data_IF_971617944220
#
_entry.id   IF_971617944220
#
_cell.length_a   1.000
_cell.length_b   1.000
_cell.length_c   1.000
_cell.angle_alpha   90.00
_cell.angle_beta   90.00
_cell.angle_gamma   90.00
#
_symmetry.space_group_name_H-M   'P 1'
#
loop_
_entity.id
_entity.type
_entity.pdbx_description
1 polymer ?
#
# COMPACT_ATOMS: atom_id res chain seq x y z
N UNK A 1 -8.20 -62.61 -17.95
CA UNK A 1 -8.82 -61.30 -17.87
C UNK A 1 -8.58 -60.90 -16.28
N UNK A 2 -8.48 -59.74 -16.09
CA UNK A 2 -8.08 -59.30 -14.44
C UNK A 2 -9.11 -58.76 -14.21
N UNK A 3 -9.39 -59.14 -12.87
CA UNK A 3 -10.60 -58.59 -12.20
C UNK A 3 -10.64 -57.28 -11.92
N UNK A 4 -11.57 -56.17 -12.50
CA UNK A 4 -11.70 -54.63 -12.01
C UNK A 4 -12.46 -54.58 -11.02
N UNK A 5 -11.18 -55.04 -9.86
CA UNK A 5 -11.96 -54.23 -8.55
C UNK A 5 -12.69 -53.19 -8.70
N UNK A 6 -13.76 -53.18 -8.01
CA UNK A 6 -14.86 -52.55 -7.86
C UNK A 6 -14.54 -50.97 -7.24
N UNK A 7 -14.13 -50.17 -7.93
CA UNK A 7 -14.34 -48.49 -7.32
C UNK A 7 -15.41 -48.08 -6.18
N UNK A 8 -14.92 -47.90 -5.05
CA UNK A 8 -15.87 -47.12 -4.06
C UNK A 8 -16.43 -46.29 -4.53
N UNK A 9 -17.40 -45.67 -3.44
CA UNK A 9 -18.33 -44.75 -4.04
C UNK A 9 -17.60 -43.09 -3.92
N UNK A 10 -16.45 -42.88 -3.36
CA UNK A 10 -15.60 -42.09 -3.52
C UNK A 10 -14.89 -41.67 -4.78
N UNK A 11 -14.54 -42.66 -5.04
CA UNK A 11 -13.30 -43.08 -6.15
C UNK A 11 -14.47 -42.26 -7.73
N UNK A 12 -15.59 -42.80 -7.77
CA UNK A 12 -16.64 -42.93 -8.47
C UNK A 12 -17.08 -41.57 -8.43
N UNK A 13 -17.47 -41.10 -7.62
CA UNK A 13 -17.59 -39.36 -7.40
C UNK A 13 -16.87 -37.97 -8.06
N UNK A 14 -15.32 -38.82 -7.39
CA UNK A 14 -14.08 -38.13 -8.45
C UNK A 14 -13.78 -38.12 -10.15
N UNK A 15 -14.03 -39.46 -10.57
CA UNK A 15 -13.84 -40.33 -11.77
C UNK A 15 -15.29 -39.05 -12.50
N UNK A 16 -16.46 -38.97 -11.85
CA UNK A 16 -17.21 -38.16 -12.42
C UNK A 16 -17.45 -36.61 -12.44
N UNK A 17 -16.50 -36.04 -11.41
CA UNK A 17 -16.12 -35.04 -11.04
C UNK A 17 -15.43 -34.79 -12.62
N UNK A 18 -14.61 -35.48 -12.55
CA UNK A 18 -13.52 -35.01 -13.81
C UNK A 18 -13.42 -35.47 -14.80
N UNK A 19 -14.75 -36.61 -15.02
CA UNK A 19 -15.41 -36.53 -16.55
C UNK A 19 -16.23 -35.05 -16.86
N UNK A 20 -17.00 -34.52 -16.14
CA UNK A 20 -17.52 -33.26 -16.72
C UNK A 20 -16.86 -32.29 -16.22
N UNK A 21 -16.16 -32.05 -15.63
CA UNK A 21 -14.68 -30.90 -15.73
C UNK A 21 -13.95 -30.93 -17.23
N UNK A 22 -13.46 -32.40 -17.66
CA UNK A 22 -12.33 -32.42 -18.65
C UNK A 22 -14.12 -32.21 -19.96
N UNK A 23 -14.85 -32.40 -19.88
CA UNK A 23 -15.86 -32.12 -21.01
C UNK A 23 -16.25 -31.13 -21.18
N UNK A 24 -16.67 -30.12 -20.28
CA UNK A 24 -16.71 -28.65 -19.85
C UNK A 24 -15.35 -27.84 -20.28
N UNK A 25 -14.49 -28.52 -19.80
CA UNK A 25 -13.28 -27.74 -20.59
C UNK A 25 -12.96 -27.87 -22.03
N UNK A 26 -13.34 -29.27 -22.72
CA UNK A 26 -12.97 -29.38 -23.99
C UNK A 26 -14.25 -28.81 -24.68
N UNK A 27 -15.17 -28.41 -24.13
CA UNK A 27 -16.18 -27.49 -24.83
C UNK A 27 -15.86 -25.96 -25.37
N UNK A 28 -16.27 -25.77 -26.37
CA UNK A 28 -16.21 -24.47 -27.50
C UNK A 28 -16.94 -23.13 -26.81
N UNK A 29 -16.35 -22.20 -26.94
CA UNK A 29 -17.25 -20.82 -26.22
C UNK A 29 -18.36 -20.79 -26.79
N UNK A 30 -18.68 -20.84 -28.02
CA UNK A 30 -19.93 -20.99 -28.95
C UNK A 30 -20.74 -21.86 -28.36
N UNK A 31 -20.47 -23.27 -27.77
CA UNK A 31 -21.15 -24.23 -27.47
C UNK A 31 -21.84 -23.69 -25.93
N UNK A 32 -20.54 -23.57 -25.13
CA UNK A 32 -21.02 -23.00 -23.97
C UNK A 32 -21.97 -21.51 -23.99
N UNK A 33 -21.76 -20.45 -24.58
CA UNK A 33 -22.60 -19.87 -25.08
C UNK A 33 -23.96 -20.02 -25.55
N UNK A 34 -24.46 -21.17 -26.23
CA UNK A 34 -25.26 -21.72 -27.00
C UNK A 34 -26.21 -22.34 -25.77
N UNK A 35 -25.78 -23.25 -24.87
CA UNK A 35 -26.43 -23.82 -23.71
C UNK A 35 -26.53 -23.00 -22.42
N UNK A 36 -26.14 -21.67 -22.64
CA UNK A 36 -25.80 -21.03 -21.65
C UNK A 36 -27.67 -20.18 -21.71
N UNK A 37 -27.82 -19.92 -22.89
CA UNK A 37 -29.16 -19.17 -23.46
C UNK A 37 -30.14 -20.81 -23.56
N UNK A 38 -29.94 -21.44 -23.74
CA UNK A 38 -30.81 -22.79 -23.49
C UNK A 38 -31.34 -22.97 -22.15
N UNK A 39 -30.68 -22.75 -21.30
CA UNK A 39 -30.74 -22.70 -20.16
C UNK A 39 -31.31 -21.57 -19.05
N UNK A 40 -31.65 -20.46 -20.27
CA UNK A 40 -31.89 -19.04 -19.87
C UNK A 40 -31.40 -18.48 -19.00
N UNK A 41 -30.13 -18.51 -19.27
CA UNK A 41 -29.16 -17.45 -18.73
C UNK A 41 -28.89 -16.85 -19.87
N UNK A 42 -28.45 -15.11 -19.46
CA UNK A 42 -28.05 -14.24 -20.10
C UNK A 42 -26.51 -14.22 -19.97
N UNK A 43 -25.88 -14.66 -20.78
CA UNK A 43 -24.29 -14.23 -21.20
C UNK A 43 -23.90 -13.20 -20.71
N UNK A 44 -24.68 -11.78 -21.39
CA UNK A 44 -24.22 -10.62 -21.13
C UNK A 44 -24.47 -10.54 -19.26
N UNK A 45 -25.44 -10.22 -18.74
CA UNK A 45 -25.76 -10.28 -17.73
C UNK A 45 -24.73 -11.06 -16.67
N UNK A 46 -24.82 -11.87 -17.20
CA UNK A 46 -23.31 -13.37 -15.88
C UNK A 46 -21.96 -12.21 -16.15
N UNK A 47 -21.80 -11.61 -17.29
CA UNK A 47 -20.47 -11.31 -17.65
C UNK A 47 -20.04 -9.85 -16.72
N UNK A 48 -20.94 -9.22 -16.86
CA UNK A 48 -21.46 -8.28 -16.38
C UNK A 48 -21.40 -8.22 -14.54
N UNK A 49 -21.93 -8.98 -14.04
CA UNK A 49 -22.00 -9.83 -12.59
C UNK A 49 -20.50 -9.97 -12.23
N UNK A 50 -19.88 -10.84 -12.77
CA UNK A 50 -18.85 -11.53 -12.44
C UNK A 50 -17.21 -10.39 -12.97
N UNK A 51 -17.53 -9.11 -13.63
CA UNK A 51 -16.95 -7.93 -13.74
C UNK A 51 -17.42 -7.41 -12.62
N UNK A 52 -18.44 -6.82 -12.08
CA UNK A 52 -18.58 -6.33 -10.93
C UNK A 52 -18.11 -6.51 -9.16
N UNK A 53 -17.94 -8.02 -9.63
CA UNK A 53 -17.82 -8.86 -8.34
C UNK A 53 -15.96 -8.57 -8.53
N UNK A 54 -15.51 -9.30 -9.08
CA UNK A 54 -14.42 -8.83 -9.79
C UNK A 54 -13.43 -7.38 -9.25
N UNK A 55 -14.32 -6.37 -9.52
CA UNK A 55 -14.14 -4.88 -8.79
C UNK A 55 -14.01 -4.58 -7.50
N UNK A 56 -15.63 -5.07 -7.26
CA UNK A 56 -15.43 -4.60 -5.60
C UNK A 56 -14.05 -5.97 -4.85
N UNK A 57 -13.88 -6.96 -5.43
CA UNK A 57 -12.81 -7.46 -4.83
C UNK A 57 -10.90 -6.68 -4.66
N UNK A 58 -11.22 -6.35 -5.50
CA UNK A 58 -9.82 -5.61 -6.38
C UNK A 58 -9.84 -4.40 -5.27
N UNK A 59 -11.18 -3.58 -5.69
CA UNK A 59 -11.13 -2.39 -4.59
C UNK A 59 -10.83 -2.70 -3.10
N UNK A 60 -11.57 -3.70 -2.48
CA UNK A 60 -11.26 -4.12 -1.27
C UNK A 60 -10.00 -4.59 -1.00
N UNK A 61 -9.32 -5.06 -1.41
CA UNK A 61 -7.73 -5.29 -1.48
C UNK A 61 -6.95 -4.09 -1.71
N UNK A 62 -7.13 -3.13 -2.14
CA UNK A 62 -6.52 -2.02 -2.00
C UNK A 62 -6.85 -1.20 -1.02
N UNK A 63 -8.30 -1.18 -0.41
CA UNK A 63 -8.26 -0.32 0.73
C UNK A 63 -7.71 -1.09 2.17
N UNK A 64 -7.75 -2.48 2.08
CA UNK A 64 -6.85 -3.31 3.28
C UNK A 64 -5.39 -3.22 2.83
N UNK A 65 -4.78 -2.87 1.61
CA UNK A 65 -3.29 -2.46 1.57
C UNK A 65 -2.86 -1.10 2.11
N UNK A 66 -4.10 0.17 1.89
CA UNK A 66 -3.57 1.10 2.49
C UNK A 66 -3.88 1.45 3.70
N UNK A 67 -5.14 0.53 4.58
CA UNK A 67 -5.13 0.89 5.52
C UNK A 67 -4.20 -0.12 6.54
N UNK A 68 -3.72 -1.12 5.92
CA UNK A 68 -2.03 -1.37 6.37
C UNK A 68 -0.69 -0.61 6.28
N UNK A 69 -0.62 0.27 4.69
CA UNK A 69 0.28 1.23 4.99
C UNK A 69 0.44 2.00 6.13
N UNK A 70 -1.03 2.87 6.08
CA UNK A 70 -1.49 3.87 7.35
C UNK A 70 -1.29 3.50 8.70
N UNK A 71 -1.46 2.07 8.87
CA UNK A 71 -1.13 1.70 10.42
C UNK A 71 0.66 1.65 10.77
N UNK A 72 1.01 1.38 9.53
CA UNK A 72 2.70 1.01 9.35
C UNK A 72 3.10 2.62 9.24
N UNK A 73 2.64 3.45 8.53
CA UNK A 73 2.93 5.00 8.55
C UNK A 73 2.48 5.45 10.31
N UNK A 74 1.88 4.95 10.78
CA UNK A 74 1.36 5.51 12.47
C UNK A 74 2.38 5.00 13.50
N UNK A 75 2.81 3.43 13.21
CA UNK A 75 3.84 3.27 14.05
C UNK A 75 5.01 4.05 13.68
N UNK A 76 5.63 3.84 12.73
CA UNK A 76 6.80 4.38 12.29
C UNK A 76 6.77 6.10 13.57
N UNK A 77 5.80 7.16 12.76
CA UNK A 77 5.25 8.07 13.98
C UNK A 77 5.30 8.03 15.26
N UNK A 78 5.17 6.78 15.88
CA UNK A 78 5.13 6.51 17.30
C UNK A 78 6.34 5.78 17.32
N UNK A 79 7.57 5.36 17.03
CA UNK A 79 8.59 4.87 17.30
C UNK A 79 9.63 5.85 16.74
N UNK A 80 9.24 6.95 16.25
CA UNK A 80 9.97 8.11 16.03
C UNK A 80 10.75 8.39 17.40
N UNK A 81 12.31 8.33 17.40
CA UNK A 81 12.76 8.11 19.40
C UNK A 81 12.06 9.53 19.73
N UNK A 82 11.94 9.51 20.91
CA UNK A 82 11.16 10.28 21.39
C UNK A 82 11.99 11.14 21.03
N UNK A 83 10.90 12.35 20.53
CA UNK A 83 11.66 13.76 20.49
C UNK A 83 12.88 14.26 21.60
N UNK A 84 14.19 14.30 20.92
CA UNK A 84 15.05 15.06 21.86
C UNK A 84 14.45 16.37 22.14
N UNK A 85 14.42 16.76 23.24
CA UNK A 85 13.91 17.58 24.43
C UNK A 85 14.30 19.02 23.11
N UNK A 86 13.77 19.81 22.51
CA UNK A 86 14.20 20.83 21.19
C UNK A 86 15.06 21.54 22.10
N UNK A 87 15.84 22.25 21.62
CA UNK A 87 16.54 23.12 22.06
C UNK A 87 15.54 24.41 22.37
N UNK A 88 15.67 25.78 23.00
CA UNK A 88 14.58 27.06 23.62
C UNK A 88 14.89 27.64 21.79
N UNK A 89 13.41 28.06 21.11
CA UNK A 89 13.19 28.48 20.34
C UNK A 89 13.74 29.46 19.75
N UNK A 90 14.59 30.40 20.77
CA UNK A 90 16.02 31.63 20.41
C UNK A 90 17.37 30.38 19.53
N UNK A 91 17.38 29.38 20.50
CA UNK A 91 18.44 28.50 20.11
C UNK A 91 18.35 28.04 18.50
N UNK A 92 17.32 27.47 18.27
CA UNK A 92 16.77 26.73 17.28
C UNK A 92 16.97 28.18 15.94
N UNK A 93 16.36 28.95 16.57
CA UNK A 93 16.71 30.38 14.96
C UNK A 93 18.09 30.70 14.86
N UNK A 94 18.66 30.25 16.15
CA UNK A 94 20.35 30.83 15.77
C UNK A 94 21.04 29.59 14.88
N UNK A 95 21.04 28.55 15.81
CA UNK A 95 21.45 27.06 14.62
C UNK A 95 21.32 27.17 13.26
N UNK A 96 19.88 27.42 13.23
CA UNK A 96 19.41 27.00 11.92
C UNK A 96 19.80 28.35 11.21
N UNK A 97 20.05 29.57 11.18
CA UNK A 97 20.18 31.01 10.77
C UNK A 97 22.08 30.68 10.60
N UNK A 98 23.05 29.93 11.30
CA UNK A 98 24.28 29.75 11.55
C UNK A 98 24.66 29.02 10.14
N UNK A 99 23.85 27.96 10.20
CA UNK A 99 23.78 26.66 8.96
C UNK A 99 23.90 27.14 7.64
N UNK A 100 22.95 28.33 7.43
CA UNK A 100 22.39 28.81 6.12
C UNK A 100 23.35 29.85 5.94
N UNK A 101 23.96 30.52 6.91
CA UNK A 101 25.42 31.73 6.54
C UNK A 101 26.11 30.67 5.93
N UNK A 102 26.29 29.10 6.60
CA UNK A 102 27.92 28.66 5.85
C UNK A 102 27.40 28.00 5.06
N UNK A 103 26.61 28.01 4.10
CA UNK A 103 26.22 27.28 2.93
C UNK A 103 25.86 25.89 2.76
N UNK A 104 25.71 25.49 3.97
CA UNK A 104 25.06 24.01 4.20
C UNK A 104 23.58 23.84 3.18
N UNK A 105 22.72 25.02 3.09
CA UNK A 105 21.47 24.71 3.10
C UNK A 105 21.03 25.48 1.40
N UNK A 106 21.58 24.92 0.40
CA UNK A 106 21.50 25.75 -0.93
C UNK A 106 20.40 26.07 -1.51
N UNK A 107 19.32 25.57 -0.51
CA UNK A 107 18.15 25.63 -1.12
C UNK A 107 17.03 26.79 -0.15
N UNK A 108 17.10 26.57 1.16
CA UNK A 108 16.62 27.27 2.19
C UNK A 108 17.35 29.00 2.24
N UNK A 109 18.75 29.34 1.81
CA UNK A 109 18.85 30.55 2.04
C UNK A 109 18.32 31.52 0.99
N UNK A 110 17.59 30.94 -0.21
CA UNK A 110 16.63 31.46 -0.72
C UNK A 110 15.12 31.66 -0.33
N UNK A 111 14.59 31.31 0.55
CA UNK A 111 13.38 31.50 1.23
C UNK A 111 13.55 32.56 2.27
N UNK A 112 14.66 32.31 2.79
CA UNK A 112 14.96 33.41 3.68
C UNK A 112 15.06 35.01 3.16
N UNK A 113 15.61 35.13 2.44
CA UNK A 113 16.11 36.34 1.36
C UNK A 113 15.09 36.71 1.09
N UNK A 114 13.70 36.10 0.39
CA UNK A 114 12.87 36.64 0.33
C UNK A 114 11.71 37.48 1.20
N UNK A 115 12.12 37.57 2.24
CA UNK A 115 11.68 38.11 3.18
C UNK A 115 9.92 37.31 3.82
N UNK A 116 10.10 36.96 4.18
CA UNK A 116 8.98 35.77 4.42
C UNK A 116 9.12 35.20 5.92
N UNK A 117 8.35 35.98 6.87
CA UNK A 117 8.17 35.63 8.25
C UNK A 117 8.19 34.50 8.07
N UNK A 118 8.82 33.41 8.74
CA UNK A 118 8.33 32.23 9.22
C UNK A 118 7.85 32.31 10.87
N UNK A 119 6.72 31.55 10.95
CA UNK A 119 6.38 31.89 12.24
C UNK A 119 6.82 30.96 13.31
N UNK A 120 6.86 31.26 14.93
CA UNK A 120 7.42 30.37 16.06
C UNK A 120 7.26 28.45 15.53
N UNK A 121 6.35 28.09 14.93
CA UNK A 121 5.87 27.14 14.72
C UNK A 121 6.57 26.56 13.24
N UNK A 122 6.64 27.53 12.34
CA UNK A 122 7.31 27.49 11.17
C UNK A 122 8.89 27.15 11.76
N UNK A 123 9.78 27.74 12.30
CA UNK A 123 11.09 27.42 12.89
C UNK A 123 11.11 25.93 13.48
N UNK A 124 9.97 26.14 14.47
CA UNK A 124 10.24 24.24 15.03
C UNK A 124 9.84 22.82 14.15
N UNK A 125 9.31 23.10 12.63
CA UNK A 125 9.08 22.46 12.25
C UNK A 125 10.02 21.89 11.22
N UNK A 126 11.01 23.18 10.63
CA UNK A 126 12.43 23.16 9.70
C UNK A 126 13.38 22.33 10.95
N UNK A 127 13.26 22.60 12.26
CA UNK A 127 14.38 21.77 13.16
C UNK A 127 14.22 20.48 13.11
N UNK A 128 13.18 20.07 13.27
CA UNK A 128 12.91 18.98 13.29
C UNK A 128 13.24 17.81 11.46
N UNK A 129 12.80 18.75 10.10
CA UNK A 129 13.30 18.41 8.95
C UNK A 129 14.23 18.24 9.32
N UNK A 130 15.20 19.17 9.62
CA UNK A 130 16.62 19.32 9.49
C UNK A 130 17.44 18.25 10.57
N UNK A 131 16.75 17.99 11.53
CA UNK A 131 17.41 16.70 12.41
C UNK A 131 17.36 15.53 11.79
N UNK A 132 15.78 15.25 11.10
CA UNK A 132 15.81 14.18 10.50
C UNK A 132 16.53 13.61 9.27
N UNK A 133 16.92 14.83 8.24
CA UNK A 133 17.81 14.97 7.42
C UNK A 133 19.17 14.42 7.73
N UNK A 134 19.61 14.43 9.00
CA UNK A 134 21.34 14.61 9.70
C UNK A 134 21.68 15.86 9.26
N UNK A 135 21.11 17.04 8.64
CA UNK A 135 22.27 18.19 8.44
C UNK A 135 22.66 18.78 9.98
N UNK A 136 21.44 18.59 11.15
CA UNK A 136 22.26 18.90 12.46
C UNK A 136 22.46 17.77 13.14
N UNK A 137 23.16 17.55 13.46
CA UNK A 137 24.22 16.46 14.48
C UNK A 137 23.70 16.56 15.76
N UNK A 138 22.52 15.46 16.14
CA UNK A 138 22.28 15.44 17.62
C UNK A 138 23.64 15.84 18.41
N UNK A 139 23.51 17.10 18.88
CA UNK A 139 24.65 17.69 19.41
C UNK A 139 24.69 16.94 21.26
N UNK A 140 25.01 15.64 20.81
CA UNK A 140 25.50 15.20 22.40
C UNK A 140 26.82 13.72 22.10
N UNK A 141 27.57 14.35 20.62
CA UNK A 141 28.77 14.21 20.85
C UNK A 141 30.24 15.67 20.21
N UNK A 142 30.16 15.43 22.00
CA UNK A 142 31.25 16.36 22.77
C UNK A 142 31.04 16.82 24.04
N UNK A 143 31.29 15.69 24.38
CA UNK A 143 31.71 16.00 26.45
C UNK A 143 32.03 14.47 26.67
#
# INVERSE_FOLDING_TARGET
>A
MKEAKGMGAGAQMAALERLISEDLLAMSDEDLLKEAIEDGIDPATKASELRSSALAKINQAKREKLAAARRGYDASLRESPVAKARPALEEIKRQIQALIRGGASNGLSLAFRKGETMSDADWESLWDDMVESGLIGDSRKDD
#
